data_IF_244125562704
#
_entry.id   IF_244125562704
#
_cell.length_a   1.000
_cell.length_b   1.000
_cell.length_c   1.000
_cell.angle_alpha   90.00
_cell.angle_beta   90.00
_cell.angle_gamma   90.00
#
_symmetry.space_group_name_H-M   'P 1'
#
loop_
_entity.id
_entity.type
_entity.pdbx_description
1 polymer ?
#
# COMPACT_ATOMS: atom_id res chain seq x y z
N UNK A 1 22.58 30.98 -57.91
CA UNK A 1 21.99 30.61 -57.07
C UNK A 1 21.18 29.63 -57.23
N UNK A 2 20.89 29.42 -55.70
CA UNK A 2 20.93 27.66 -55.07
C UNK A 2 21.57 27.26 -54.05
N UNK A 3 21.40 27.63 -52.56
CA UNK A 3 20.37 27.59 -51.83
C UNK A 3 20.82 26.51 -50.74
N UNK A 4 21.15 26.40 -49.78
CA UNK A 4 20.77 26.03 -48.14
C UNK A 4 21.10 24.44 -48.02
N UNK A 5 22.13 23.85 -47.34
CA UNK A 5 21.95 23.51 -45.84
C UNK A 5 20.87 22.81 -45.90
N UNK A 6 21.07 21.48 -45.41
CA UNK A 6 20.47 20.74 -45.07
C UNK A 6 20.62 20.37 -43.50
N UNK A 7 19.85 21.04 -42.38
CA UNK A 7 19.33 20.47 -41.07
C UNK A 7 20.01 20.02 -40.60
N UNK A 8 21.18 20.52 -39.29
CA UNK A 8 21.38 19.91 -38.04
C UNK A 8 20.38 20.05 -37.38
N UNK A 9 19.28 18.52 -37.30
CA UNK A 9 18.41 18.59 -36.34
C UNK A 9 18.89 18.42 -34.99
N UNK A 10 18.60 19.42 -34.01
CA UNK A 10 19.13 18.88 -32.58
C UNK A 10 18.63 17.71 -31.87
N UNK A 11 19.62 16.67 -31.61
CA UNK A 11 18.92 15.58 -31.21
C UNK A 11 18.45 16.04 -29.51
N UNK A 12 16.98 16.04 -29.31
CA UNK A 12 16.13 16.14 -27.89
C UNK A 12 16.99 15.69 -26.91
N UNK A 13 17.09 16.33 -26.05
CA UNK A 13 17.62 15.90 -24.63
C UNK A 13 16.67 15.32 -23.81
N UNK A 14 15.51 15.35 -24.17
CA UNK A 14 14.46 14.56 -23.56
C UNK A 14 14.16 12.96 -23.61
N UNK A 15 14.31 12.63 -25.06
CA UNK A 15 14.78 11.35 -24.95
C UNK A 15 15.80 10.41 -24.24
N UNK A 16 16.56 11.21 -23.79
CA UNK A 16 17.99 10.11 -22.98
C UNK A 16 17.49 9.98 -21.16
N UNK A 17 16.44 11.44 -20.92
CA UNK A 17 15.89 11.11 -19.80
C UNK A 17 14.60 9.78 -19.45
N UNK A 18 13.66 10.08 -20.41
CA UNK A 18 13.15 8.48 -20.14
C UNK A 18 13.52 6.69 -20.13
N UNK A 19 14.93 6.73 -21.25
CA UNK A 19 15.04 6.01 -21.35
C UNK A 19 16.15 5.04 -19.99
N UNK A 20 16.55 6.36 -19.52
CA UNK A 20 17.54 6.14 -18.19
C UNK A 20 16.60 6.22 -16.80
N UNK A 21 15.71 6.31 -16.84
CA UNK A 21 14.67 6.32 -15.82
C UNK A 21 13.52 4.60 -16.08
N UNK A 22 12.97 4.30 -17.27
CA UNK A 22 12.94 3.50 -17.60
C UNK A 22 14.02 2.11 -17.52
N UNK A 23 15.21 2.42 -17.54
CA UNK A 23 16.17 1.51 -17.01
C UNK A 23 16.46 1.07 -15.23
N UNK A 24 16.29 2.58 -14.62
CA UNK A 24 16.10 2.46 -13.43
C UNK A 24 15.25 1.79 -12.95
N UNK A 25 13.63 1.83 -13.90
CA UNK A 25 12.00 1.58 -12.93
C UNK A 25 12.81 0.08 -13.47
N UNK A 26 13.24 -0.59 -14.50
CA UNK A 26 13.05 -2.06 -15.10
C UNK A 26 14.64 -2.52 -14.15
N UNK A 27 15.20 -1.72 -13.49
CA UNK A 27 16.36 -2.27 -13.08
C UNK A 27 16.05 -2.45 -10.99
N UNK A 28 14.86 -1.27 -10.96
CA UNK A 28 14.16 -1.82 -9.36
C UNK A 28 13.41 -3.10 -9.91
N UNK A 29 12.49 -2.97 -10.55
CA UNK A 29 11.42 -3.99 -10.95
C UNK A 29 12.37 -5.49 -11.08
N UNK A 30 13.65 -5.87 -11.30
CA UNK A 30 14.09 -6.82 -11.76
C UNK A 30 15.06 -6.88 -10.20
N UNK A 31 14.94 -5.84 -9.62
CA UNK A 31 15.52 -5.90 -7.95
C UNK A 31 14.33 -7.16 -7.22
N UNK A 32 12.70 -6.18 -7.13
CA UNK A 32 11.76 -6.77 -6.86
C UNK A 32 11.49 -8.10 -7.40
N UNK A 33 11.83 -8.57 -8.46
CA UNK A 33 11.75 -9.95 -8.85
C UNK A 33 12.34 -10.77 -8.73
N UNK A 34 13.47 -10.90 -7.79
CA UNK A 34 14.69 -11.32 -7.32
C UNK A 34 14.60 -11.80 -5.73
N UNK A 35 13.54 -11.11 -4.86
CA UNK A 35 13.16 -11.54 -4.22
C UNK A 35 12.46 -13.22 -4.34
N UNK A 36 12.93 -14.31 -4.02
CA UNK A 36 12.14 -15.87 -3.85
C UNK A 36 11.06 -15.66 -2.57
N UNK A 37 10.74 -14.31 -1.87
CA UNK A 37 10.11 -14.77 -0.51
C UNK A 37 8.71 -13.79 -0.99
N UNK A 38 7.36 -14.69 -0.86
CA UNK A 38 6.54 -14.07 -1.18
C UNK A 38 5.84 -12.97 -0.30
N UNK A 39 6.77 -11.84 -0.23
CA UNK A 39 6.20 -11.24 0.99
C UNK A 39 5.80 -10.08 1.08
N UNK A 40 4.61 -10.39 0.41
CA UNK A 40 3.25 -9.40 0.53
C UNK A 40 2.43 -9.93 1.62
N UNK A 41 2.43 -9.02 3.25
CA UNK A 41 1.36 -9.34 3.63
C UNK A 41 1.54 -10.56 4.83
N UNK A 42 3.16 -11.54 5.16
CA UNK A 42 3.48 -12.02 5.87
C UNK A 42 3.81 -11.53 6.77
N UNK A 43 3.26 -12.18 8.24
CA UNK A 43 4.03 -11.92 9.77
C UNK A 43 5.68 -12.89 9.28
N UNK A 44 6.10 -12.12 9.45
CA UNK A 44 7.63 -12.91 8.95
C UNK A 44 7.72 -14.17 9.69
N UNK A 45 8.39 -15.31 9.06
CA UNK A 45 8.68 -16.66 9.59
C UNK A 45 8.91 -17.08 10.98
N UNK A 46 9.79 -16.23 11.50
CA UNK A 46 10.22 -16.15 12.77
C UNK A 46 8.65 -15.54 13.98
N UNK A 47 8.35 -14.58 13.65
CA UNK A 47 7.04 -13.66 14.19
C UNK A 47 5.55 -14.79 14.16
N UNK A 48 6.01 -15.92 13.20
CA UNK A 48 4.71 -16.86 13.33
C UNK A 48 4.93 -17.60 14.42
N UNK A 49 6.15 -18.25 14.73
CA UNK A 49 6.52 -19.03 15.30
C UNK A 49 6.55 -18.03 16.51
N UNK A 50 6.66 -17.49 17.00
CA UNK A 50 6.51 -16.76 18.28
C UNK A 50 4.89 -16.29 18.37
N UNK A 51 4.19 -16.10 17.77
CA UNK A 51 2.78 -16.10 17.62
C UNK A 51 2.02 -17.20 17.88
N UNK A 52 2.19 -18.30 17.63
CA UNK A 52 1.55 -19.72 17.75
C UNK A 52 2.45 -20.25 19.00
N UNK A 53 3.44 -19.71 19.85
CA UNK A 53 3.91 -20.54 20.99
C UNK A 53 3.15 -19.51 22.10
N UNK A 54 2.60 -18.13 21.97
CA UNK A 54 2.14 -17.24 22.82
C UNK A 54 0.66 -17.96 23.34
N UNK A 55 0.53 -17.80 24.32
CA UNK A 55 -0.70 -17.80 25.51
C UNK A 55 -1.02 -17.10 26.18
N UNK A 56 -2.62 -16.64 26.56
CA UNK A 56 -2.63 -15.76 27.09
C UNK A 56 -2.97 -14.36 26.51
N UNK A 57 -2.97 -12.81 27.68
CA UNK A 57 -2.80 -12.17 27.78
C UNK A 57 -1.47 -11.21 27.07
N UNK A 58 -0.68 -10.83 26.15
CA UNK A 58 0.24 -10.66 25.87
C UNK A 58 -0.10 -9.00 25.27
N UNK A 59 -0.06 -7.89 26.15
CA UNK A 59 -0.38 -7.38 25.11
C UNK A 59 0.88 -6.05 24.14
N UNK A 60 1.94 -5.90 25.00
CA UNK A 60 3.18 -5.19 24.65
C UNK A 60 3.68 -5.84 23.22
N UNK A 61 3.40 -7.07 22.91
CA UNK A 61 4.04 -8.17 21.65
C UNK A 61 3.50 -8.08 20.89
N UNK A 62 2.36 -7.56 21.13
CA UNK A 62 1.10 -7.75 19.69
C UNK A 62 0.85 -6.31 19.59
N UNK A 63 1.28 -5.29 20.30
CA UNK A 63 1.14 -3.73 19.63
C UNK A 63 2.65 -3.54 19.58
N UNK A 64 3.82 -4.06 19.23
CA UNK A 64 4.78 -4.07 18.61
C UNK A 64 4.13 -5.20 17.14
N UNK A 65 4.21 -5.69 17.11
CA UNK A 65 3.91 -6.38 15.98
C UNK A 65 2.83 -5.87 15.08
N UNK A 66 1.46 -5.66 15.60
CA UNK A 66 0.90 -4.59 14.75
C UNK A 66 1.81 -3.95 14.24
N UNK A 67 2.36 -2.61 14.55
CA UNK A 67 3.23 -1.41 14.76
C UNK A 67 4.19 -1.79 13.51
N UNK A 68 4.95 -3.22 13.31
CA UNK A 68 5.51 -3.90 12.89
C UNK A 68 4.94 -3.96 11.44
N UNK A 69 3.75 -5.06 11.34
CA UNK A 69 2.94 -5.33 10.14
C UNK A 69 2.76 -3.62 9.69
N UNK A 70 2.11 -2.67 10.06
CA UNK A 70 2.18 -1.66 9.61
C UNK A 70 3.07 -0.89 8.65
N UNK A 71 4.10 -1.43 9.47
CA UNK A 71 5.36 -0.77 8.62
C UNK A 71 6.13 -1.14 7.88
N UNK A 72 6.01 -2.91 7.80
CA UNK A 72 6.49 -3.31 6.45
C UNK A 72 5.57 -3.88 6.07
N UNK A 73 4.52 -3.20 5.96
CA UNK A 73 3.16 -3.71 4.36
C UNK A 73 3.22 -2.49 3.56
N UNK A 74 4.30 -3.15 1.99
CA UNK A 74 4.20 -2.22 1.62
C UNK A 74 3.10 -1.55 0.66
N UNK A 75 1.87 -2.43 1.27
CA UNK A 75 0.61 -2.28 0.25
C UNK A 75 -0.12 -0.93 1.31
N UNK A 76 0.15 -0.61 2.39
CA UNK A 76 -0.14 -0.13 3.22
C UNK A 76 0.67 1.42 2.97
N UNK A 77 1.92 1.38 2.76
CA UNK A 77 3.06 2.48 2.51
C UNK A 77 2.56 2.98 1.36
N UNK A 78 2.55 2.05 0.04
CA UNK A 78 1.84 2.20 -0.87
C UNK A 78 0.56 3.32 -1.00
N UNK A 79 -0.70 2.86 -0.40
CA UNK A 79 -1.77 3.56 -0.15
C UNK A 79 -1.40 4.87 0.86
N UNK A 80 -0.80 4.71 1.67
CA UNK A 80 -0.57 6.19 2.31
C UNK A 80 -0.16 7.12 1.54
N UNK A 81 0.88 6.77 1.02
CA UNK A 81 1.80 7.62 -0.08
C UNK A 81 0.73 8.45 -0.85
N UNK A 82 0.25 7.28 -1.54
CA UNK A 82 -1.06 7.82 -2.61
C UNK A 82 -1.86 8.78 -2.31
N UNK A 83 -2.11 8.81 -0.64
CA UNK A 83 -3.36 9.75 -0.05
C UNK A 83 -2.56 11.06 0.54
N UNK A 84 -1.76 10.90 0.54
CA UNK A 84 -1.06 11.99 1.19
C UNK A 84 -0.45 12.89 -0.46
N UNK A 85 0.10 12.17 -1.33
CA UNK A 85 0.44 12.61 -2.82
C UNK A 85 -0.40 13.56 -2.98
N UNK A 86 -1.80 13.99 -2.65
CA UNK A 86 -3.07 15.14 -3.43
C UNK A 86 -3.49 15.35 -2.20
N UNK A 87 -3.03 15.09 -0.88
CA UNK A 87 -4.04 16.01 0.10
C UNK A 87 -2.58 16.78 0.91
N UNK A 88 -3.00 17.88 0.53
CA UNK A 88 -2.25 19.41 1.41
C UNK A 88 -2.40 19.99 2.81
N UNK A 89 -3.85 19.64 3.14
CA UNK A 89 -4.48 19.91 4.34
C UNK A 89 -4.06 18.77 4.90
N UNK A 90 -3.55 18.63 6.53
CA UNK A 90 -3.23 17.83 7.65
C UNK A 90 -4.99 17.43 7.89
N UNK A 91 -6.19 18.45 8.39
CA UNK A 91 -7.38 18.01 8.35
C UNK A 91 -8.01 16.82 7.64
N UNK A 92 -7.88 16.97 6.28
CA UNK A 92 -7.93 16.61 5.27
C UNK A 92 -7.43 14.77 5.31
N UNK A 93 -6.47 14.69 5.27
CA UNK A 93 -5.47 13.55 5.73
C UNK A 93 -5.68 12.58 7.02
N UNK A 94 -6.29 13.14 8.45
CA UNK A 94 -6.28 13.14 9.64
C UNK A 94 -8.13 12.58 9.11
N UNK A 95 -8.70 12.84 8.32
CA UNK A 95 -10.33 12.20 8.19
C UNK A 95 -10.23 11.05 7.13
N UNK A 96 -9.03 11.12 6.41
CA UNK A 96 -8.88 9.74 5.44
C UNK A 96 -8.08 8.45 6.34
N UNK A 97 -6.90 8.38 6.98
CA UNK A 97 -6.60 7.96 7.83
C UNK A 97 -7.36 7.37 9.46
N UNK A 98 -8.40 8.38 9.14
CA UNK A 98 -9.54 7.93 10.64
C UNK A 98 -10.58 6.54 10.08
N UNK A 99 -11.17 7.16 8.38
CA UNK A 99 -12.27 6.44 8.15
C UNK A 99 -11.09 4.88 7.08
N UNK A 100 -9.74 5.06 7.14
CA UNK A 100 -9.40 3.37 6.85
C UNK A 100 -9.32 2.64 7.86
N UNK A 101 -8.51 4.13 9.20
CA UNK A 101 -8.51 2.79 10.13
C UNK A 101 -9.82 2.16 10.87
N UNK A 102 -10.89 3.12 10.75
CA UNK A 102 -11.91 2.61 11.42
C UNK A 102 -12.98 1.30 10.54
N UNK A 103 -12.59 1.50 9.34
CA UNK A 103 -12.92 0.39 8.16
C UNK A 103 -11.80 -1.03 8.41
N UNK A 104 -10.74 -0.81 8.77
CA UNK A 104 -9.74 -2.01 9.15
C UNK A 104 -9.81 -2.33 10.28
N UNK A 105 -10.23 -1.86 11.52
CA UNK A 105 -10.55 -2.26 12.90
C UNK A 105 -11.44 -3.55 12.70
N UNK A 106 -12.83 -2.68 12.31
CA UNK A 106 -14.26 -3.44 12.21
C UNK A 106 -14.22 -4.76 11.59
N UNK A 107 -13.64 -4.56 10.32
CA UNK A 107 -13.49 -6.22 9.83
C UNK A 107 -12.29 -7.10 10.09
N UNK A 108 -11.35 -6.48 10.50
CA UNK A 108 -10.35 -7.18 11.17
C UNK A 108 -11.21 -7.84 12.45
N UNK A 109 -11.89 -7.42 13.65
CA UNK A 109 -12.14 -7.80 14.74
C UNK A 109 -13.35 -8.51 14.74
N UNK A 110 -14.58 -8.39 13.40
CA UNK A 110 -15.71 -8.81 13.37
C UNK A 110 -15.09 -10.41 12.17
N UNK A 111 -14.30 -10.28 11.50
CA UNK A 111 -13.59 -11.74 10.90
C UNK A 111 -12.87 -12.35 11.59
N UNK A 112 -12.34 -12.12 12.90
CA UNK A 112 -11.32 -12.91 13.32
C UNK A 112 -12.59 -13.83 14.81
N UNK A 113 -13.48 -12.48 15.16
CA UNK A 113 -14.61 -13.01 16.20
C UNK A 113 -15.27 -13.89 15.58
N UNK A 114 -15.74 -13.73 14.01
CA UNK A 114 -16.73 -14.58 13.91
C UNK A 114 -16.36 -15.54 12.96
N UNK A 115 -14.93 -16.03 12.88
CA UNK A 115 -14.19 -16.95 11.76
C UNK A 115 -14.51 -16.85 10.79
N UNK A 116 -14.94 -15.54 10.03
CA UNK A 116 -15.02 -15.02 8.51
C UNK A 116 -13.82 -14.80 8.45
N UNK A 117 -13.44 -15.64 6.93
CA UNK A 117 -12.30 -15.03 6.48
C UNK A 117 -12.52 -16.10 4.74
N UNK A 118 -11.42 -15.49 3.70
CA UNK A 118 -11.50 -15.63 2.83
C UNK A 118 -10.02 -16.40 2.24
N UNK A 119 -9.86 -16.53 0.86
CA UNK A 119 -8.49 -17.22 0.77
C UNK A 119 -7.85 -15.97 0.59
N UNK A 120 -6.36 -16.11 1.93
CA UNK A 120 -5.79 -14.64 1.49
C UNK A 120 -4.97 -14.26 0.14
N UNK A 121 -4.63 -14.76 -0.69
CA UNK A 121 -4.33 -14.51 -1.56
C UNK A 121 -5.21 -13.50 -2.62
N UNK A 122 -6.60 -14.17 -3.12
CA UNK A 122 -7.22 -13.63 -3.00
C UNK A 122 -7.76 -12.23 -2.17
N UNK A 123 -8.26 -11.77 -1.24
CA UNK A 123 -8.44 -11.03 -0.77
C UNK A 123 -7.12 -9.56 -0.75
N UNK A 124 -5.68 -10.32 -0.41
CA UNK A 124 -4.15 -9.39 -0.41
C UNK A 124 -4.39 -8.61 -2.43
N UNK A 125 -4.61 -9.70 -3.27
CA UNK A 125 -5.40 -8.98 -4.81
C UNK A 125 -5.63 -8.04 -4.93
N UNK A 126 -7.30 -7.86 -4.05
CA UNK A 126 -8.19 -6.83 -3.44
C UNK A 126 -7.06 -5.70 -3.22
N UNK A 127 -6.12 -6.26 -2.15
CA UNK A 127 -5.59 -4.83 -1.50
C UNK A 127 -4.41 -4.14 -2.07
N UNK A 128 -3.97 -4.89 -3.38
CA UNK A 128 -3.20 -4.37 -4.19
C UNK A 128 -3.48 -3.64 -5.34
N UNK A 129 -5.04 -3.72 -5.89
CA UNK A 129 -6.31 -3.18 -6.51
C UNK A 129 -6.78 -1.75 -5.96
N UNK A 130 -6.42 -1.62 -4.69
CA UNK A 130 -6.81 -0.66 -3.81
C UNK A 130 -5.56 0.50 -4.74
N UNK A 131 -4.32 -0.14 -4.43
CA UNK A 131 -3.06 0.94 -5.06
C UNK A 131 -2.94 1.24 -6.31
N UNK A 132 -3.84 0.35 -7.11
CA UNK A 132 -3.87 0.93 -8.23
C UNK A 132 -5.05 1.97 -8.80
N UNK A 133 -6.31 1.78 -7.38
CA UNK A 133 -7.14 2.79 -7.95
C UNK A 133 -6.82 3.67 -7.27
N UNK A 134 -5.65 4.09 -6.02
CA UNK A 134 -5.71 5.21 -5.87
C UNK A 134 -5.12 6.32 -6.71
N UNK A 135 -3.89 5.19 -7.38
CA UNK A 135 -2.81 6.10 -8.27
C UNK A 135 -3.82 6.33 -9.80
N UNK A 136 -5.08 6.12 -10.51
CA UNK A 136 -5.41 6.36 -11.26
C UNK A 136 -6.64 7.47 -10.69
N UNK A 137 -7.09 7.53 -8.81
CA UNK A 137 -7.51 8.70 -8.59
C UNK A 137 -6.48 10.04 -8.58
N UNK A 138 -5.79 9.79 -8.14
CA UNK A 138 -4.68 10.79 -8.40
C UNK A 138 -3.93 11.69 -9.44
N UNK A 139 -3.99 10.65 -10.89
CA UNK A 139 -4.37 11.56 -12.21
C UNK A 139 -5.02 11.73 -12.45
N UNK A 140 -5.89 12.04 -12.22
CA UNK A 140 -7.55 12.02 -12.53
C UNK A 140 -8.46 11.54 -13.42
N UNK A 141 -7.79 9.82 -13.34
CA UNK A 141 -8.60 9.11 -14.12
C UNK A 141 -9.42 8.92 -14.68
N UNK A 142 -10.54 8.65 -13.93
CA UNK A 142 -11.78 8.91 -13.39
C UNK A 142 -12.82 9.68 -14.01
N UNK A 143 -12.73 11.02 -13.18
CA UNK A 143 -12.89 12.07 -14.13
C UNK A 143 -12.92 12.25 -15.64
N UNK A 144 -11.54 11.71 -16.38
CA UNK A 144 -11.72 11.48 -17.47
C UNK A 144 -12.14 10.50 -18.42
N UNK A 145 -12.43 9.10 -17.97
CA UNK A 145 -13.17 8.25 -18.11
C UNK A 145 -14.22 8.09 -18.03
N UNK A 146 -14.92 8.13 -16.91
CA UNK A 146 -16.54 8.20 -17.04
C UNK A 146 -17.31 9.27 -16.58
N UNK A 147 -16.33 10.80 -16.81
CA UNK A 147 -16.94 11.86 -16.69
C UNK A 147 -17.89 12.68 -15.18
N UNK A 148 -17.19 11.71 -13.84
CA UNK A 148 -17.73 11.71 -12.76
C UNK A 148 -16.24 11.51 -11.77
N UNK A 149 -16.10 11.77 -10.54
CA UNK A 149 -15.41 11.56 -9.72
C UNK A 149 -15.53 10.36 -8.91
N UNK A 150 -15.21 9.61 -8.34
CA UNK A 150 -15.79 8.53 -7.24
C UNK A 150 -15.96 9.56 -6.00
N UNK A 151 -16.78 8.75 -4.57
CA UNK A 151 -16.63 9.58 -3.84
C UNK A 151 -15.47 8.87 -2.64
N UNK A 152 -14.06 9.82 -2.55
CA UNK A 152 -12.98 9.51 -2.22
C UNK A 152 -13.00 8.88 -0.62
N UNK A 153 -13.59 9.23 -0.17
CA UNK A 153 -13.74 9.10 1.72
C UNK A 153 -14.94 7.49 1.64
N UNK A 154 -15.59 7.32 0.71
CA UNK A 154 -16.26 5.50 0.96
C UNK A 154 -15.09 4.66 0.37
N UNK A 155 -14.78 5.41 -0.90
CA UNK A 155 -13.43 4.59 -1.34
C UNK A 155 -12.53 4.10 -0.09
N UNK A 156 -11.91 5.20 0.39
CA UNK A 156 -11.06 4.61 1.59
C UNK A 156 -11.48 4.48 2.70
N UNK A 157 -13.12 4.43 2.83
CA UNK A 157 -13.47 3.33 4.07
C UNK A 157 -13.59 2.00 3.52
N UNK A 158 -13.89 1.66 1.98
CA UNK A 158 -13.77 0.10 1.63
C UNK A 158 -12.47 -0.59 1.91
N UNK A 159 -11.74 0.64 1.56
CA UNK A 159 -10.16 0.29 0.92
C UNK A 159 -9.96 -0.66 2.70
N UNK A 160 -10.02 0.27 3.96
CA UNK A 160 -9.71 -0.42 5.30
C UNK A 160 -10.71 -1.76 5.30
N UNK A 161 -11.92 -1.89 4.91
CA UNK A 161 -12.42 -2.58 5.17
C UNK A 161 -12.23 -4.12 4.21
N UNK A 162 -11.40 -4.12 3.53
CA UNK A 162 -10.66 -4.79 2.70
C UNK A 162 -8.86 -5.22 3.21
N UNK A 163 -8.68 -4.26 3.43
CA UNK A 163 -7.34 -4.06 4.49
C UNK A 163 -7.61 -4.89 6.15
N UNK A 164 -8.65 -4.77 6.80
CA UNK A 164 -8.82 -5.14 7.71
C UNK A 164 -9.22 -7.01 7.77
N UNK A 165 -10.04 -7.14 6.69
CA UNK A 165 -10.43 -8.56 6.09
C UNK A 165 -9.47 -9.17 5.71
N UNK A 166 -8.24 -8.80 5.30
CA UNK A 166 -6.99 -9.79 5.01
C UNK A 166 -6.21 -9.85 5.70
N UNK A 167 -5.95 -8.99 7.29
CA UNK A 167 -5.34 -9.73 8.31
C UNK A 167 -6.28 -10.26 9.64
N UNK A 168 -7.86 -10.24 9.14
CA UNK A 168 -8.08 -11.52 9.51
C UNK A 168 -8.03 -12.60 9.41
N UNK A 169 -8.14 -12.78 7.79
CA UNK A 169 -7.98 -14.11 7.09
C UNK A 169 -6.82 -14.64 7.32
N UNK A 170 -6.03 -13.83 7.62
CA UNK A 170 -4.07 -14.36 8.12
C UNK A 170 -4.42 -14.96 9.46
N UNK A 171 -4.63 -13.97 10.49
CA UNK A 171 -4.57 -14.04 11.89
C UNK A 171 -5.70 -15.90 11.98
N UNK A 172 -6.61 -15.84 11.44
CA UNK A 172 -7.03 -17.04 11.30
C UNK A 172 -6.51 -18.43 10.61
N UNK A 173 -5.86 -18.42 9.85
CA UNK A 173 -4.65 -19.27 8.85
C UNK A 173 -3.59 -19.34 9.68
N UNK A 174 -3.41 -18.45 10.83
CA UNK A 174 -2.08 -18.58 11.98
C UNK A 174 -2.75 -19.71 13.43
N UNK A 175 -3.73 -19.78 13.20
CA UNK A 175 -4.01 -20.62 14.27
C UNK A 175 -3.32 -19.67 15.74
N UNK A 176 -4.28 -18.85 15.97
CA UNK A 176 -3.53 -18.58 17.36
C UNK A 176 -4.94 -18.91 18.30
N UNK A 177 -3.61 -19.07 19.42
CA UNK A 177 -4.54 -19.53 20.59
C UNK A 177 -5.58 -18.68 20.89
N UNK A 178 -6.62 -19.31 20.94
CA UNK A 178 -7.84 -18.40 21.50
C UNK A 178 -7.89 -18.03 23.13
N UNK A 179 -6.94 -18.43 23.91
CA UNK A 179 -6.99 -17.74 25.47
C UNK A 179 -5.58 -16.16 24.95
N UNK A 180 -6.62 -15.46 25.55
CA UNK A 180 -6.12 -13.81 25.48
C UNK A 180 -6.51 -13.08 24.02
N UNK A 181 -6.96 -13.77 23.05
CA UNK A 181 -7.08 -13.15 21.63
C UNK A 181 -7.76 -12.08 21.59
N UNK A 182 -9.18 -11.78 22.07
CA UNK A 182 -9.50 -10.51 22.23
C UNK A 182 -9.09 -9.71 22.40
N UNK A 183 -8.39 -9.60 23.87
CA UNK A 183 -6.92 -8.31 24.39
C UNK A 183 -5.90 -8.36 23.63
N UNK A 184 -5.58 -9.60 23.17
CA UNK A 184 -4.09 -9.63 21.97
C UNK A 184 -4.65 -8.73 20.63
N UNK A 185 -5.69 -8.80 19.79
CA UNK A 185 -6.12 -8.40 18.70
C UNK A 185 -6.20 -6.62 18.91
N UNK A 186 -6.93 -6.17 20.01
CA UNK A 186 -6.94 -5.12 20.18
C UNK A 186 -5.68 -4.37 20.68
N UNK A 187 -4.97 -4.86 21.12
CA UNK A 187 -3.41 -4.31 21.68
C UNK A 187 -2.69 -4.32 19.61
N UNK A 188 -2.96 -5.61 19.15
CA UNK A 188 -2.24 -5.26 17.91
C UNK A 188 -2.99 -3.98 17.43
N UNK A 189 -4.04 -3.69 16.92
CA UNK A 189 -4.65 -2.27 16.18
C UNK A 189 -4.30 -1.19 16.71
N UNK A 190 -4.16 -0.99 18.01
CA UNK A 190 -3.44 -0.18 18.45
C UNK A 190 -1.59 -0.17 18.22
N UNK A 191 -1.48 -1.10 17.92
CA UNK A 191 0.01 -0.71 17.14
C UNK A 191 0.34 -0.62 15.90
N UNK A 192 -1.01 -1.23 15.11
CA UNK A 192 -1.41 -0.49 13.58
C UNK A 192 -1.57 0.71 13.46
N UNK A 193 -2.17 1.07 14.43
CA UNK A 193 -2.65 2.74 14.31
C UNK A 193 -0.98 3.70 14.67
N UNK A 194 -0.53 3.31 15.99
CA UNK A 194 0.73 4.05 16.15
C UNK A 194 1.30 3.73 14.69
N UNK A 195 1.88 2.51 14.33
CA UNK A 195 2.56 2.25 12.80
C UNK A 195 2.20 3.31 12.43
N UNK A 196 0.84 3.33 11.61
CA UNK A 196 0.22 4.02 10.96
C UNK A 196 0.46 5.77 11.10
N UNK A 197 0.52 6.61 11.89
CA UNK A 197 0.59 7.45 12.61
C UNK A 197 2.42 7.82 12.30
N UNK A 198 3.15 7.25 12.63
CA UNK A 198 4.35 7.09 12.52
C UNK A 198 4.64 6.98 11.15
N UNK A 199 4.37 6.06 10.38
CA UNK A 199 4.46 5.67 9.04
C UNK A 199 4.04 7.43 8.11
N UNK A 200 2.87 7.88 8.39
CA UNK A 200 2.27 8.63 7.88
C UNK A 200 3.19 10.54 8.26
N UNK A 201 3.72 10.28 9.60
CA UNK A 201 4.64 11.28 9.82
C UNK A 201 5.88 11.63 8.81
N UNK A 202 6.15 10.50 9.01
CA UNK A 202 7.71 10.10 7.75
C UNK A 202 7.32 10.51 6.38
N UNK A 203 6.63 10.12 5.92
CA UNK A 203 5.87 10.20 4.33
C UNK A 203 5.19 11.66 4.18
N UNK A 204 4.80 12.45 5.14
CA UNK A 204 4.70 13.38 5.26
C UNK A 204 5.69 14.46 5.08
N UNK A 205 6.50 14.37 6.14
CA UNK A 205 7.73 14.72 6.17
C UNK A 205 8.45 15.33 4.66
N UNK A 206 8.55 13.66 4.61
CA UNK A 206 9.54 13.47 2.83
C UNK A 206 9.06 14.54 2.14
N UNK A 207 7.67 14.16 1.81
CA UNK A 207 6.74 14.62 0.75
C UNK A 207 6.45 16.62 0.97
N UNK A 208 6.76 16.93 2.03
CA UNK A 208 6.52 18.50 2.56
C UNK A 208 7.85 19.60 1.73
N UNK A 209 9.14 18.37 2.02
CA UNK A 209 10.60 18.73 1.57
C UNK A 209 10.52 18.67 -0.28
N UNK A 210 10.10 17.36 -0.72
CA UNK A 210 10.23 17.06 -1.72
C UNK A 210 8.74 18.38 -2.97
N UNK A 211 7.83 18.70 -2.16
CA UNK A 211 6.99 19.24 -2.60
C UNK A 211 7.09 21.05 -3.22
N UNK A 212 8.71 21.19 -2.57
CA UNK A 212 9.49 22.43 -2.87
C UNK A 212 10.32 23.27 -3.86
N UNK A 213 10.27 21.45 -4.63
CA UNK A 213 11.35 21.57 -5.01
C UNK A 213 10.98 21.48 -6.79
N UNK A 214 10.97 22.56 -8.55
CA UNK A 214 10.63 22.78 -8.99
C UNK A 214 9.89 21.54 -10.01
N UNK A 215 11.12 20.10 -9.65
CA UNK A 215 10.89 18.77 -9.95
C UNK A 215 9.25 18.44 -9.77
N UNK A 216 8.90 18.32 -8.94
CA UNK A 216 7.32 18.17 -8.22
C UNK A 216 6.49 17.85 -9.00
N UNK A 217 6.03 18.33 -9.82
CA UNK A 217 5.09 18.79 -10.85
C UNK A 217 5.67 17.50 -11.88
N UNK A 218 6.94 17.50 -12.23
CA UNK A 218 7.22 16.74 -13.50
C UNK A 218 7.45 15.38 -12.89
N UNK A 219 7.62 15.05 -11.57
CA UNK A 219 7.93 13.77 -11.20
C UNK A 219 6.11 13.19 -10.76
N UNK A 220 5.59 14.29 -10.47
CA UNK A 220 3.99 13.48 -9.63
C UNK A 220 3.50 12.36 -10.06
N UNK A 221 3.66 12.83 -11.64
CA UNK A 221 2.82 12.02 -13.12
C UNK A 221 3.11 10.47 -12.73
N UNK A 222 4.95 10.45 -13.00
CA UNK A 222 5.45 9.28 -12.71
C UNK A 222 5.36 8.66 -11.45
N UNK A 223 5.25 9.22 -10.51
CA UNK A 223 5.19 8.32 -9.15
C UNK A 223 3.56 7.60 -9.25
N UNK A 224 2.62 8.03 -9.76
CA UNK A 224 1.91 7.63 -9.41
C UNK A 224 1.83 6.40 -10.50
N UNK A 225 2.27 6.08 -11.62
CA UNK A 225 1.97 5.54 -12.94
C UNK A 225 3.53 4.26 -12.00
N UNK A 226 4.47 4.64 -11.25
CA UNK A 226 5.21 3.78 -10.25
C UNK A 226 4.42 3.51 -9.84
N UNK A 227 3.77 3.78 -8.60
CA UNK A 227 2.61 3.20 -7.57
C UNK A 227 1.36 2.26 -8.48
N UNK A 228 0.65 2.82 -9.61
CA UNK A 228 0.05 1.91 -10.27
C UNK A 228 0.87 0.93 -10.58
N UNK A 229 1.65 0.72 -11.40
CA UNK A 229 2.71 -0.41 -11.79
C UNK A 229 2.73 -1.68 -10.35
N UNK A 230 3.31 -1.17 -9.58
CA UNK A 230 3.57 -1.64 -8.29
C UNK A 230 2.39 -2.62 -7.42
N UNK A 231 1.31 -1.87 -8.07
CA UNK A 231 -0.10 -2.13 -7.72
C UNK A 231 -0.58 -3.55 -8.03
N UNK A 232 -0.01 -2.99 -9.48
CA UNK A 232 -0.64 -4.62 -10.83
C UNK A 232 0.66 -5.50 -10.27
N UNK A 233 1.72 -5.31 -9.81
CA UNK A 233 2.38 -6.09 -9.92
C UNK A 233 2.17 -7.22 -8.47
N UNK A 234 1.48 -6.55 -7.17
CA UNK A 234 1.35 -7.18 -5.99
C UNK A 234 0.14 -8.11 -6.36
N UNK A 235 -1.11 -7.14 -6.95
CA UNK A 235 -1.98 -8.15 -7.70
C UNK A 235 -1.66 -9.44 -8.41
N UNK A 236 -0.57 -8.84 -9.35
CA UNK A 236 -0.38 -10.02 -10.51
C UNK A 236 0.77 -11.67 -9.25
N UNK A 237 1.40 -10.91 -8.62
CA UNK A 237 2.14 -11.95 -7.49
C UNK A 237 0.96 -12.78 -6.75
N UNK A 238 0.00 -12.27 -6.02
CA UNK A 238 -1.16 -12.79 -5.34
C UNK A 238 -1.70 -13.56 -6.05
N UNK A 239 -2.00 -13.31 -7.31
CA UNK A 239 -3.09 -14.32 -8.22
C UNK A 239 -2.34 -15.14 -8.60
N UNK A 240 -1.11 -15.28 -9.00
CA UNK A 240 0.05 -16.59 -9.46
C UNK A 240 -0.19 -17.54 -7.74
N UNK A 241 -0.18 -16.97 -6.95
CA UNK A 241 0.40 -17.74 -5.67
C UNK A 241 -0.96 -18.56 -5.61
N UNK A 242 -1.97 -17.43 -6.07
CA UNK A 242 -3.52 -18.37 -5.54
C UNK A 242 -3.91 -19.57 -6.72
N UNK A 243 -2.92 -19.41 -7.82
CA UNK A 243 -2.91 -20.63 -8.80
C UNK A 243 -1.71 -21.67 -8.51
N UNK A 244 -1.00 -22.03 -7.90
CA UNK A 244 0.61 -22.58 -7.83
C UNK A 244 0.75 -22.76 -6.36
N UNK A 245 -0.58 -22.71 -5.11
CA UNK A 245 -0.85 -22.79 -4.29
C UNK A 245 -1.78 -24.16 -3.26
#
# INVERSE_FOLDING_TARGET
MHSHVHDRLPRSPWAIGHLRLFLFFAFFMCLLLGTTEVFAHAVTEGDKGYIQEISGVNLLPFVYLGAKHMMTGYDHILFLFGVIFFLYRIKHIGIYVSLFALGHSTTMILGVYFNVGINSYLIDAIIGLSVVYKALDNIGAFQRWLGFQPNTKVATLVFGLFHGFGLATKIIEYEISPDGLVPNLLAFNVGVEVGQLLALAVILIGMSYWRRTPSFIRHAYTANVAMMSAGFILVGMQLTGYFVS
#
